data_IF_300167363663
#
_entry.id   IF_300167363663
#
_cell.length_a   1.000
_cell.length_b   1.000
_cell.length_c   1.000
_cell.angle_alpha   90.00
_cell.angle_beta   90.00
_cell.angle_gamma   90.00
#
_symmetry.space_group_name_H-M   'P 1'
#
loop_
_entity.id
_entity.type
_entity.pdbx_description
1 polymer ?
#
# COMPACT_ATOMS: atom_id res chain seq x y z
N UNK A 1 -6.65 -35.96 72.14
CA UNK A 1 -7.17 -34.64 70.38
C UNK A 1 -8.01 -34.16 70.34
N UNK A 2 -8.40 -32.69 71.12
CA UNK A 2 -9.75 -32.29 70.75
C UNK A 2 -10.11 -31.80 70.00
N UNK A 3 -11.44 -31.67 69.05
CA UNK A 3 -11.83 -31.07 68.35
C UNK A 3 -12.75 -29.68 68.85
N UNK A 4 -12.21 -28.86 68.98
CA UNK A 4 -12.68 -27.53 68.91
C UNK A 4 -13.98 -26.75 67.65
N UNK A 5 -15.39 -27.27 67.82
CA UNK A 5 -16.42 -26.72 67.22
C UNK A 5 -16.34 -25.26 67.27
N UNK A 6 -16.12 -24.24 66.45
CA UNK A 6 -16.77 -22.80 66.18
C UNK A 6 -17.72 -22.62 65.30
N UNK A 7 -18.67 -22.26 66.37
CA UNK A 7 -20.21 -21.40 65.80
C UNK A 7 -20.27 -20.24 65.08
N UNK A 8 -20.51 -20.62 63.87
CA UNK A 8 -21.24 -18.92 63.09
C UNK A 8 -22.05 -18.61 63.49
N UNK A 9 -22.66 -17.67 64.07
CA UNK A 9 -24.22 -17.00 64.13
C UNK A 9 -24.18 -16.15 62.98
N UNK A 10 -24.99 -16.77 61.85
CA UNK A 10 -25.19 -16.18 60.41
C UNK A 10 -26.09 -14.30 60.87
N UNK A 11 -26.07 -13.30 61.20
CA UNK A 11 -26.51 -12.02 60.75
C UNK A 11 -27.20 -11.80 59.25
N UNK A 12 -28.30 -11.99 59.25
CA UNK A 12 -29.16 -11.19 58.33
C UNK A 12 -29.47 -10.17 58.21
N UNK A 13 -28.38 -9.20 57.30
CA UNK A 13 -28.50 -8.04 56.92
C UNK A 13 -29.34 -7.45 55.55
N UNK A 14 -30.97 -6.92 55.69
CA UNK A 14 -31.36 -6.96 54.08
C UNK A 14 -30.61 -6.21 52.86
N UNK A 15 -30.64 -7.05 51.95
CA UNK A 15 -29.64 -6.61 50.99
C UNK A 15 -31.20 -5.93 49.76
N UNK A 16 -31.78 -4.39 49.67
CA UNK A 16 -32.47 -4.05 49.09
C UNK A 16 -32.24 -2.99 48.34
N UNK A 17 -30.99 -2.27 49.08
CA UNK A 17 -31.57 -0.73 48.44
C UNK A 17 -30.30 -0.61 47.16
N UNK A 18 -29.12 -1.28 46.74
CA UNK A 18 -28.45 -1.50 45.88
C UNK A 18 -28.19 -1.77 44.39
N UNK A 19 -29.33 -2.34 44.26
CA UNK A 19 -29.41 -3.14 42.89
C UNK A 19 -29.53 -2.34 41.77
N UNK A 20 -30.20 -1.16 41.87
CA UNK A 20 -30.81 0.38 40.87
C UNK A 20 -29.77 0.98 40.75
N UNK A 21 -28.44 1.26 41.52
CA UNK A 21 -27.75 2.28 41.23
C UNK A 21 -26.22 2.05 40.49
N UNK A 22 -26.21 0.25 40.58
CA UNK A 22 -25.33 -0.76 39.55
C UNK A 22 -26.14 -0.74 38.15
N UNK A 23 -27.12 -1.14 38.02
CA UNK A 23 -27.56 -0.91 36.55
C UNK A 23 -27.56 0.33 36.14
N UNK A 24 -27.59 1.30 36.27
CA UNK A 24 -28.17 2.73 35.64
C UNK A 24 -26.22 2.86 34.80
N UNK A 25 -25.59 2.69 35.96
CA UNK A 25 -23.72 3.11 35.63
C UNK A 25 -23.44 2.25 34.31
N UNK A 26 -23.78 1.09 34.64
CA UNK A 26 -23.65 0.14 33.39
C UNK A 26 -23.98 0.02 31.92
N UNK A 27 -25.52 0.65 32.34
CA UNK A 27 -25.76 1.41 31.00
C UNK A 27 -25.74 2.65 30.29
N UNK A 28 -24.76 3.43 31.27
CA UNK A 28 -24.32 4.62 30.26
C UNK A 28 -22.60 4.86 30.02
N UNK A 29 -22.02 3.13 30.80
CA UNK A 29 -21.04 2.97 30.24
C UNK A 29 -20.82 2.28 29.22
N UNK A 30 -21.93 1.14 28.94
CA UNK A 30 -22.04 0.44 27.56
C UNK A 30 -22.60 1.57 26.47
N UNK A 31 -23.73 2.68 26.88
CA UNK A 31 -24.12 3.55 25.66
C UNK A 31 -23.03 4.27 25.15
N UNK A 32 -22.01 5.22 26.53
CA UNK A 32 -20.94 5.76 25.84
C UNK A 32 -20.02 5.35 24.88
N UNK A 33 -19.53 3.85 25.13
CA UNK A 33 -18.36 2.77 24.56
C UNK A 33 -19.42 2.59 22.77
N UNK A 34 -20.83 2.22 22.94
CA UNK A 34 -21.37 1.95 21.59
C UNK A 34 -21.45 3.56 20.52
N UNK A 35 -21.67 4.45 21.28
CA UNK A 35 -21.44 6.02 21.10
C UNK A 35 -19.95 6.42 20.30
N UNK A 36 -19.13 5.96 20.66
CA UNK A 36 -17.57 6.19 20.31
C UNK A 36 -17.23 5.28 19.36
N UNK A 37 -17.94 4.01 19.04
CA UNK A 37 -17.71 3.42 17.51
C UNK A 37 -18.75 4.39 16.26
N UNK A 38 -18.71 4.98 16.40
CA UNK A 38 -19.61 5.95 15.15
C UNK A 38 -18.84 5.79 14.01
N UNK A 39 -18.97 4.86 12.88
CA UNK A 39 -17.93 4.44 12.37
C UNK A 39 -17.26 5.41 11.19
N UNK A 40 -15.95 5.95 12.43
CA UNK A 40 -15.19 7.19 11.38
C UNK A 40 -15.05 5.88 10.11
N UNK A 41 -15.66 6.44 9.03
CA UNK A 41 -15.03 6.01 8.03
C UNK A 41 -13.47 6.24 7.74
N UNK A 42 -12.83 4.71 7.42
CA UNK A 42 -11.19 5.05 7.21
C UNK A 42 -10.69 5.81 6.47
N UNK A 43 -10.09 6.91 6.06
CA UNK A 43 -9.75 7.76 5.44
C UNK A 43 -9.61 7.21 3.75
N UNK A 44 -8.52 6.27 3.77
CA UNK A 44 -7.84 5.86 2.97
C UNK A 44 -8.38 4.23 2.89
N UNK A 45 -8.53 3.33 1.53
CA UNK A 45 -9.36 2.74 1.29
C UNK A 45 -8.31 0.88 0.88
N UNK A 46 -8.25 0.48 1.15
CA UNK A 46 -7.43 -0.90 0.31
C UNK A 46 -8.66 -1.15 -1.17
N UNK A 47 -7.88 -0.60 -2.51
CA UNK A 47 -8.50 -0.55 -3.59
C UNK A 47 -8.78 -2.08 -3.86
N UNK A 48 -9.97 -2.54 -4.54
CA UNK A 48 -9.99 -3.36 -5.11
C UNK A 48 -9.31 -3.56 -6.38
N UNK A 49 -9.16 -5.49 -6.78
CA UNK A 49 -8.44 -5.69 -7.87
C UNK A 49 -9.23 -5.27 -8.63
N UNK A 50 -9.04 -5.55 -10.09
CA UNK A 50 -9.98 -5.80 -11.01
C UNK A 50 -9.55 -6.85 -11.71
N UNK A 51 -9.35 -7.90 -10.73
CA UNK A 51 -8.88 -9.14 -11.12
C UNK A 51 -8.65 -10.24 -9.95
N UNK A 52 -8.54 -11.45 -10.84
CA UNK A 52 -8.65 -12.61 -9.47
C UNK A 52 -7.20 -12.56 -9.64
N UNK A 53 -6.64 -12.97 -8.06
CA UNK A 53 -5.72 -13.33 -7.59
C UNK A 53 -4.65 -14.22 -8.46
N UNK A 54 -5.23 -15.27 -8.83
CA UNK A 54 -4.47 -16.27 -9.81
C UNK A 54 -4.86 -15.56 -11.37
N UNK A 55 -5.29 -14.62 -11.60
CA UNK A 55 -4.69 -14.25 -12.98
C UNK A 55 -4.11 -13.53 -13.83
N UNK A 56 -2.94 -13.46 -13.14
CA UNK A 56 -1.45 -13.17 -13.69
C UNK A 56 -0.61 -14.63 -14.04
N UNK A 57 -1.03 -15.45 -13.73
CA UNK A 57 -0.21 -16.72 -13.78
C UNK A 57 -0.15 -17.21 -15.05
N UNK A 58 1.40 -17.53 -15.51
CA UNK A 58 2.04 -18.09 -15.08
C UNK A 58 3.08 -17.40 -14.07
N UNK A 59 2.90 -15.98 -14.62
CA UNK A 59 4.14 -14.89 -14.52
C UNK A 59 4.12 -14.66 -12.90
N UNK A 60 2.96 -14.37 -12.29
CA UNK A 60 2.55 -14.29 -10.88
C UNK A 60 1.76 -14.98 -9.80
N UNK A 61 2.29 -15.63 -9.16
CA UNK A 61 1.39 -16.72 -8.55
C UNK A 61 0.34 -16.11 -7.84
N UNK A 62 -0.71 -16.78 -7.44
CA UNK A 62 -2.11 -16.50 -7.04
C UNK A 62 -2.12 -16.02 -5.09
N UNK A 63 -1.04 -16.83 -4.45
CA UNK A 63 -0.41 -16.59 -3.23
C UNK A 63 0.26 -15.55 -2.96
N UNK A 64 1.14 -15.18 -3.95
CA UNK A 64 1.91 -14.19 -3.91
C UNK A 64 1.15 -12.66 -4.07
N UNK A 65 -0.28 -12.98 -5.18
CA UNK A 65 -1.40 -11.67 -5.45
C UNK A 65 -2.00 -11.36 -4.14
N UNK A 66 -2.52 -12.81 -3.15
CA UNK A 66 -3.13 -12.76 -2.16
C UNK A 66 -2.79 -11.90 -0.79
N UNK A 67 -1.35 -12.44 -0.90
CA UNK A 67 -0.66 -11.66 0.55
C UNK A 67 -0.26 -10.43 0.33
N UNK A 68 0.26 -10.54 -0.87
CA UNK A 68 0.41 -8.92 -1.46
C UNK A 68 -0.31 -7.80 -1.19
N UNK A 69 -1.29 -8.26 -1.96
CA UNK A 69 -2.90 -7.07 -1.83
C UNK A 69 -3.30 -6.89 -0.51
N UNK A 70 -3.68 -8.15 0.33
CA UNK A 70 -4.59 -8.27 1.21
C UNK A 70 -3.50 -8.00 2.99
N UNK A 71 -2.40 -8.27 2.99
CA UNK A 71 -1.39 -8.49 3.99
C UNK A 71 -0.78 -7.21 4.48
N UNK A 72 -0.07 -6.62 2.81
CA UNK A 72 1.23 -5.97 2.48
C UNK A 72 0.39 -4.92 2.48
N UNK A 73 -0.55 -4.55 1.01
CA UNK A 73 -1.37 -3.46 0.72
C UNK A 73 -2.18 -2.77 2.32
N UNK A 74 -2.84 -4.14 2.39
CA UNK A 74 -3.76 -3.63 3.74
C UNK A 74 -3.26 -3.26 4.91
N UNK A 75 -2.11 -3.46 5.01
CA UNK A 75 -1.42 -3.58 6.42
C UNK A 75 -1.17 -1.65 6.57
N UNK A 76 -0.50 -1.02 5.03
CA UNK A 76 -0.43 -0.12 4.48
C UNK A 76 -1.35 0.75 4.97
N UNK A 77 -2.28 0.50 4.50
CA UNK A 77 -3.73 1.58 4.63
C UNK A 77 -4.17 1.41 5.83
N UNK A 78 -4.13 0.19 6.97
CA UNK A 78 -4.36 0.52 7.78
C UNK A 78 -3.37 1.22 9.16
N UNK A 79 -2.45 1.41 9.03
CA UNK A 79 -0.99 1.81 9.03
C UNK A 79 -0.98 3.43 8.79
N UNK A 80 -1.28 3.57 8.17
CA UNK A 80 -1.59 5.10 7.32
C UNK A 80 -2.69 5.77 7.87
N UNK A 81 -4.09 4.71 8.23
CA UNK A 81 -5.24 5.51 8.56
C UNK A 81 -5.10 5.99 10.35
N UNK A 82 -4.23 5.08 10.87
CA UNK A 82 -3.32 5.51 12.18
C UNK A 82 -2.73 6.73 12.28
N UNK A 83 -2.04 6.48 11.67
CA UNK A 83 -0.95 7.71 11.65
C UNK A 83 -1.30 8.88 11.09
N UNK A 84 -2.65 9.29 10.26
CA UNK A 84 -3.36 10.48 10.36
C UNK A 84 -4.53 10.80 11.29
N UNK A 85 -4.82 9.88 11.58
CA UNK A 85 -5.99 9.96 12.76
C UNK A 85 -6.04 11.00 13.80
N UNK A 86 -7.14 11.64 13.86
CA UNK A 86 -6.96 13.05 14.46
C UNK A 86 -6.10 14.29 14.39
N UNK A 87 -5.23 14.61 13.01
CA UNK A 87 -4.36 14.95 12.94
C UNK A 87 -4.97 15.60 11.65
N UNK A 88 -4.39 17.16 11.28
CA UNK A 88 -4.50 17.92 10.11
C UNK A 88 -4.20 17.05 8.79
N UNK A 89 -3.58 16.35 8.72
CA UNK A 89 -3.32 15.39 7.30
C UNK A 89 -4.38 14.67 7.05
N UNK A 90 -5.26 14.24 8.14
CA UNK A 90 -6.66 13.54 7.58
C UNK A 90 -7.59 14.57 6.35
N UNK A 91 -6.62 15.89 6.26
CA UNK A 91 -7.67 16.41 5.03
C UNK A 91 -7.34 16.51 3.69
N UNK A 92 -5.61 15.68 4.04
CA UNK A 92 -5.03 15.94 2.74
C UNK A 92 -5.05 14.37 1.37
N UNK A 93 -4.77 14.41 0.89
CA UNK A 93 -4.73 13.71 -0.29
C UNK A 93 -3.86 12.94 -0.45
N UNK A 94 -3.77 11.85 -0.93
CA UNK A 94 -2.32 10.77 -0.58
C UNK A 94 -1.49 11.64 -1.15
N UNK A 95 -1.06 11.95 -2.78
CA UNK A 95 -0.56 12.65 -3.27
C UNK A 95 0.20 14.42 -2.42
N UNK A 96 -0.89 14.86 -1.61
CA UNK A 96 -0.21 15.90 -0.78
C UNK A 96 0.41 15.69 0.13
N UNK A 97 -0.01 14.30 0.57
CA UNK A 97 1.25 14.10 2.15
C UNK A 97 2.11 13.77 1.43
N UNK A 98 2.15 12.65 0.30
CA UNK A 98 3.90 12.65 -0.32
C UNK A 98 4.58 13.79 -0.71
N UNK A 99 4.08 14.88 -1.65
CA UNK A 99 4.62 15.78 -1.89
C UNK A 99 5.34 16.97 -0.74
N UNK A 100 4.99 16.23 0.09
CA UNK A 100 5.56 17.33 1.41
C UNK A 100 5.88 16.14 2.76
N UNK A 101 6.21 14.85 2.13
CA UNK A 101 6.41 14.04 3.18
C UNK A 101 7.33 13.87 4.34
N UNK A 102 8.50 14.94 3.80
CA UNK A 102 9.70 15.67 5.06
C UNK A 102 9.18 16.11 5.69
N UNK A 103 7.96 16.93 6.34
CA UNK A 103 7.31 17.15 7.04
C UNK A 103 6.04 16.35 7.98
N UNK A 104 6.10 15.40 8.08
CA UNK A 104 4.99 14.65 8.29
C UNK A 104 5.77 12.98 8.79
N UNK A 105 5.47 12.61 10.42
CA UNK A 105 6.13 11.47 10.53
C UNK A 105 6.71 10.13 9.80
N UNK A 106 7.64 9.93 9.73
CA UNK A 106 8.14 8.49 9.08
C UNK A 106 6.90 7.31 8.64
N UNK A 107 6.03 7.04 9.45
CA UNK A 107 4.97 6.30 9.37
C UNK A 107 4.08 6.76 8.21
N UNK A 108 3.95 7.90 8.38
CA UNK A 108 3.17 8.64 6.87
C UNK A 108 4.07 8.24 5.52
N UNK A 109 5.24 8.33 5.59
CA UNK A 109 6.09 8.24 4.70
C UNK A 109 6.07 6.41 4.35
N UNK A 110 6.33 5.84 4.87
CA UNK A 110 6.79 4.43 4.93
C UNK A 110 5.09 3.82 4.51
N UNK A 111 3.95 4.31 4.96
CA UNK A 111 2.59 3.60 4.93
C UNK A 111 1.99 4.26 3.97
N UNK A 112 2.40 5.40 3.91
CA UNK A 112 1.65 6.81 2.31
C UNK A 112 2.68 6.16 0.83
N UNK A 113 3.36 5.90 0.89
CA UNK A 113 4.13 5.16 0.04
C UNK A 113 3.80 4.55 -0.33
N UNK A 114 3.92 3.14 0.54
CA UNK A 114 3.45 1.50 0.31
C UNK A 114 1.80 1.58 -0.11
N UNK A 115 0.68 2.14 0.46
CA UNK A 115 -0.29 2.59 -0.27
C UNK A 115 -0.43 3.14 -1.27
N UNK A 116 -0.29 4.22 -1.64
CA UNK A 116 0.55 4.85 -3.15
C UNK A 116 1.04 3.79 -4.59
N UNK A 117 1.92 3.57 -3.92
CA UNK A 117 2.90 2.44 -5.26
C UNK A 117 1.74 0.96 -4.95
N UNK A 118 1.39 0.50 -4.29
CA UNK A 118 0.79 -0.40 -4.82
C UNK A 118 -0.97 -0.57 -5.36
N UNK A 119 -1.32 0.76 -5.05
CA UNK A 119 -2.57 1.31 -5.57
C UNK A 119 -2.22 1.45 -7.35
N UNK A 120 -1.44 1.89 -7.47
CA UNK A 120 -0.95 2.01 -8.94
C UNK A 120 0.01 0.38 -9.49
N UNK A 121 0.12 0.03 -9.26
CA UNK A 121 0.62 -1.44 -8.98
C UNK A 121 -0.26 -2.55 -9.83
N UNK A 122 -1.36 -2.07 -8.62
CA UNK A 122 -2.65 -2.82 -9.16
C UNK A 122 -2.95 -2.91 -10.52
N UNK A 123 -3.27 -1.26 -11.16
CA UNK A 123 -3.48 -0.68 -12.11
C UNK A 123 -2.84 -1.24 -13.41
N UNK A 124 -0.93 -0.71 -13.56
CA UNK A 124 -0.47 -1.33 -14.15
C UNK A 124 -0.30 -2.80 -14.61
N UNK A 125 -1.16 -3.58 -14.13
CA UNK A 125 -0.81 -4.98 -14.51
C UNK A 125 -2.22 -5.15 -14.71
N UNK A 126 -1.93 -6.16 -15.87
CA UNK A 126 -3.67 -7.19 -16.26
C UNK A 126 -3.71 -8.43 -16.63
N UNK A 127 -4.95 -9.27 -16.67
CA UNK A 127 -4.14 -10.60 -17.15
C UNK A 127 -4.55 -10.50 -18.85
N UNK A 128 -3.34 -11.47 -19.25
CA UNK A 128 -3.03 -11.30 -20.46
C UNK A 128 -2.22 -9.95 -21.19
N UNK A 129 -1.59 -9.12 -20.25
CA UNK A 129 -1.05 -7.83 -20.56
C UNK A 129 0.41 -8.24 -21.48
N UNK A 130 1.13 -7.52 -21.06
CA UNK A 130 2.76 -8.06 -22.23
C UNK A 130 2.43 -6.85 -23.26
N UNK A 131 3.01 -7.21 -24.22
CA UNK A 131 3.43 -6.97 -25.62
C UNK A 131 4.29 -5.44 -25.54
N UNK A 132 3.70 -4.23 -26.12
CA UNK A 132 4.23 -3.13 -26.62
C UNK A 132 3.33 -2.09 -26.24
N UNK A 133 3.93 -0.54 -25.99
CA UNK A 133 2.83 0.23 -25.95
C UNK A 133 2.82 0.50 -27.21
N UNK A 134 1.86 1.54 -27.21
CA UNK A 134 1.42 2.24 -28.34
C UNK A 134 1.07 3.79 -28.64
N UNK A 135 0.90 4.13 -29.69
CA UNK A 135 0.19 5.83 -29.86
C UNK A 135 1.70 6.78 -28.75
N UNK A 136 1.64 7.64 -28.22
CA UNK A 136 2.14 9.00 -27.63
C UNK A 136 2.93 8.08 -26.81
N UNK A 137 2.71 7.14 -25.81
CA UNK A 137 3.50 6.72 -25.08
C UNK A 137 5.00 5.86 -25.57
N UNK A 138 4.53 5.18 -26.92
CA UNK A 138 5.78 4.24 -27.48
C UNK A 138 6.24 5.85 -28.26
N UNK A 139 5.64 6.67 -28.90
CA UNK A 139 6.81 7.70 -29.72
C UNK A 139 7.60 8.30 -28.70
N UNK A 140 6.82 8.46 -26.92
CA UNK A 140 8.03 9.36 -26.32
C UNK A 140 9.36 8.02 -25.67
N UNK A 141 8.48 6.84 -25.89
CA UNK A 141 9.88 5.99 -25.35
C UNK A 141 10.58 6.11 -26.12
N UNK A 142 10.46 5.71 -27.51
CA UNK A 142 11.64 5.97 -28.71
C UNK A 142 12.28 6.88 -28.57
N UNK A 143 11.92 8.20 -28.40
CA UNK A 143 12.50 9.46 -28.66
C UNK A 143 13.41 9.41 -27.57
N UNK A 144 13.29 8.92 -26.23
CA UNK A 144 13.81 9.08 -24.99
C UNK A 144 15.16 8.18 -24.90
N UNK A 145 14.75 6.83 -25.27
CA UNK A 145 15.49 5.58 -24.89
C UNK A 145 16.25 5.03 -26.53
N UNK A 146 15.47 5.44 -27.64
CA UNK A 146 16.10 5.02 -29.22
C UNK A 146 15.00 3.96 -29.54
N UNK A 147 14.16 3.42 -28.46
CA UNK A 147 13.37 2.26 -28.72
C UNK A 147 12.67 1.45 -27.64
N UNK A 148 11.74 0.68 -27.83
CA UNK A 148 11.38 0.12 -26.55
C UNK A 148 12.44 -0.82 -25.77
N UNK A 149 13.00 -1.73 -26.50
CA UNK A 149 13.89 -2.62 -26.42
C UNK A 149 15.05 -2.17 -25.59
N UNK A 150 15.75 -1.06 -25.59
CA UNK A 150 16.55 0.02 -24.70
C UNK A 150 15.89 0.35 -23.66
N UNK A 151 14.88 0.86 -23.96
CA UNK A 151 13.97 1.00 -22.56
C UNK A 151 13.71 -0.03 -21.32
N UNK A 152 13.16 -0.96 -22.09
CA UNK A 152 12.99 -2.50 -21.18
C UNK A 152 14.23 -2.84 -20.66
N UNK A 153 15.16 -2.60 -21.56
CA UNK A 153 16.55 -3.18 -20.72
C UNK A 153 17.25 -2.13 -19.68
N UNK A 154 17.14 -0.84 -19.94
CA UNK A 154 17.07 -0.17 -18.92
C UNK A 154 16.33 -0.05 -17.43
N UNK A 155 15.29 -0.15 -17.79
CA UNK A 155 14.19 -0.33 -16.73
C UNK A 155 14.50 -1.69 -15.92
N UNK A 156 14.51 -2.69 -16.62
CA UNK A 156 14.93 -4.43 -15.87
C UNK A 156 16.32 -4.01 -15.26
N UNK A 157 17.52 -3.29 -15.65
CA UNK A 157 18.85 -2.70 -15.21
C UNK A 157 18.45 -2.00 -13.97
N UNK A 158 17.85 -0.99 -14.17
CA UNK A 158 17.57 -0.14 -12.52
C UNK A 158 16.84 -1.10 -12.07
N UNK A 159 15.51 -1.87 -12.15
CA UNK A 159 15.21 -2.85 -11.27
C UNK A 159 15.43 -4.02 -10.27
N UNK A 160 16.53 -4.71 -11.47
CA UNK A 160 18.26 -5.95 -10.80
C UNK A 160 18.74 -5.49 -9.91
N UNK A 161 19.42 -3.85 -10.60
CA UNK A 161 20.20 -2.68 -9.54
C UNK A 161 20.24 -2.03 -7.95
N UNK A 162 18.65 -2.53 -7.89
CA UNK A 162 18.02 -1.57 -6.54
C UNK A 162 18.52 -2.50 -5.63
N UNK A 163 19.56 -2.31 -5.02
CA UNK A 163 19.87 -2.84 -3.82
C UNK A 163 18.85 -2.53 -2.76
N UNK A 164 18.57 -4.11 -2.06
CA UNK A 164 17.37 -4.06 -0.98
C UNK A 164 16.39 -4.41 -1.91
N UNK A 165 14.98 -3.56 -0.80
CA UNK A 165 13.82 -3.51 -0.85
C UNK A 165 13.66 -2.23 -1.73
N UNK A 166 12.73 -1.89 -2.50
CA UNK A 166 12.31 -0.62 -3.28
C UNK A 166 11.28 -0.96 -4.17
N UNK A 167 11.79 0.39 -5.14
CA UNK A 167 10.86 -0.10 -6.94
C UNK A 167 11.44 0.38 -7.27
N UNK A 168 11.64 0.30 -8.77
CA UNK A 168 12.12 0.64 -10.11
C UNK A 168 11.02 1.89 -10.87
N UNK A 169 11.21 2.76 -11.33
CA UNK A 169 10.09 3.53 -11.88
C UNK A 169 10.39 4.02 -13.16
N UNK A 170 9.70 4.26 -14.32
CA UNK A 170 9.41 5.05 -15.18
C UNK A 170 8.57 6.68 -14.83
N UNK A 171 9.31 7.66 -14.87
CA UNK A 171 8.84 9.02 -14.67
C UNK A 171 8.26 10.20 -15.56
N UNK A 172 7.49 10.66 -15.34
CA UNK A 172 7.11 11.88 -16.33
C UNK A 172 7.87 13.07 -16.06
N UNK A 173 8.85 13.82 -16.14
CA UNK A 173 9.37 15.32 -15.59
C UNK A 173 8.66 16.33 -15.85
N UNK A 174 8.90 17.18 -14.69
CA UNK A 174 7.94 18.75 -15.43
C UNK A 174 8.12 19.11 -16.93
N UNK A 175 9.25 18.77 -17.57
CA UNK A 175 9.81 18.87 -18.40
C UNK A 175 9.35 18.26 -19.93
N UNK A 176 8.72 17.34 -19.87
CA UNK A 176 7.81 16.21 -20.36
C UNK A 176 9.07 15.14 -20.59
N UNK A 177 10.04 15.06 -19.79
CA UNK A 177 10.83 13.56 -20.53
C UNK A 177 10.26 12.96 -19.66
N UNK A 178 10.64 11.88 -20.14
CA UNK A 178 10.48 9.98 -19.76
C UNK A 178 11.57 9.60 -19.37
N UNK A 179 12.20 9.38 -17.66
CA UNK A 179 13.43 8.92 -16.86
C UNK A 179 12.96 7.66 -16.45
N UNK A 180 14.44 6.92 -16.04
CA UNK A 180 14.29 5.66 -15.64
C UNK A 180 15.26 5.74 -13.98
N UNK A 181 14.34 5.48 -12.93
CA UNK A 181 14.83 5.65 -11.19
C UNK A 181 14.56 4.43 -10.74
N UNK A 182 15.26 4.77 -9.10
CA UNK A 182 14.44 3.78 -8.62
C UNK A 182 14.59 4.34 -6.98
N UNK A 183 13.82 4.08 -6.36
CA UNK A 183 13.68 4.42 -5.19
C UNK A 183 14.02 3.07 -3.55
N UNK A 184 14.34 3.40 -2.81
CA UNK A 184 15.03 2.31 -1.70
C UNK A 184 13.01 2.51 -0.40
N UNK A 185 13.08 0.95 -0.16
CA UNK A 185 11.59 1.09 0.52
C UNK A 185 10.67 1.40 -0.16
N UNK A 186 9.62 2.04 0.53
CA UNK A 186 8.29 2.82 -0.19
C UNK A 186 8.44 3.66 -0.70
N UNK A 187 9.58 4.72 -0.65
CA UNK A 187 10.00 5.82 -1.25
C UNK A 187 9.60 5.82 -3.03
N UNK A 188 9.00 6.74 -3.11
CA UNK A 188 8.81 7.18 -4.82
C UNK A 188 8.78 8.68 -4.90
N UNK A 189 8.89 8.76 -6.50
CA UNK A 189 9.20 9.61 -6.86
C UNK A 189 8.59 11.00 -6.83
N UNK A 190 7.31 10.71 -6.37
CA UNK A 190 6.09 12.47 -5.76
C UNK A 190 6.65 13.00 -4.54
N UNK A 191 7.91 11.95 -3.54
CA UNK A 191 8.39 12.62 -2.51
C UNK A 191 8.36 14.12 -2.34
N UNK A 192 9.14 14.81 -1.67
CA UNK A 192 10.08 15.65 -1.73
C UNK A 192 11.28 15.01 -1.04
N UNK A 193 11.46 14.36 -0.58
CA UNK A 193 12.60 13.27 -0.20
C UNK A 193 13.46 12.68 -1.31
N UNK A 194 12.96 12.40 -2.37
CA UNK A 194 13.02 11.53 -3.30
C UNK A 194 14.10 12.34 -4.17
N UNK A 195 15.25 11.73 -4.72
CA UNK A 195 16.67 12.09 -5.58
C UNK A 195 15.78 12.39 -6.78
N UNK A 196 15.68 12.37 -7.56
CA UNK A 196 15.16 11.98 -8.23
C UNK A 196 13.26 12.33 -8.41
N UNK A 197 12.93 13.09 -9.07
CA UNK A 197 11.47 13.43 -8.63
C UNK A 197 11.02 13.84 -9.91
N UNK A 198 9.43 12.83 -10.02
CA UNK A 198 8.48 12.97 -11.32
C UNK A 198 7.03 12.22 -10.85
N UNK A 199 6.52 12.42 -11.98
CA UNK A 199 4.94 11.88 -11.95
C UNK A 199 5.16 10.59 -12.12
N UNK A 200 4.89 9.20 -11.31
CA UNK A 200 4.80 8.20 -12.12
C UNK A 200 4.19 7.53 -12.86
N UNK A 201 4.84 6.98 -14.15
CA UNK A 201 3.93 6.58 -14.72
C UNK A 201 4.10 5.11 -14.96
N UNK A 202 4.87 4.12 -14.59
CA UNK A 202 5.04 3.22 -14.63
C UNK A 202 5.98 2.69 -12.91
N UNK A 203 5.95 1.52 -12.96
CA UNK A 203 6.55 0.91 -11.70
C UNK A 203 6.94 -0.94 -11.79
N UNK A 204 7.67 -1.05 -10.93
CA UNK A 204 7.98 -2.51 -10.46
C UNK A 204 8.33 -2.62 -8.93
N UNK A 205 7.50 -3.62 -8.23
CA UNK A 205 8.04 -3.70 -7.01
C UNK A 205 8.89 -4.56 -6.95
N UNK A 206 10.47 -4.26 -6.03
CA UNK A 206 11.21 -5.28 -5.90
C UNK A 206 11.75 -5.57 -4.55
N UNK A 207 10.53 -5.26 -3.70
CA UNK A 207 11.20 -5.94 -2.52
C UNK A 207 10.58 -7.74 -2.86
N UNK A 208 10.87 -8.59 -1.80
CA UNK A 208 10.78 -10.07 -1.86
C UNK A 208 10.10 -10.41 -1.58
N UNK A 209 8.82 -9.65 -1.27
CA UNK A 209 7.57 -9.97 -0.72
C UNK A 209 6.59 -10.40 -2.37
N UNK A 210 6.95 -9.43 -3.15
CA UNK A 210 6.25 -9.09 -4.20
C UNK A 210 6.71 -10.23 -5.39
N UNK A 211 7.97 -11.33 -5.29
CA UNK A 211 8.34 -12.86 -6.17
C UNK A 211 8.80 -13.64 -5.33
N UNK A 212 9.00 -13.73 -4.06
CA UNK A 212 10.01 -14.76 -3.36
C UNK A 212 9.52 -16.00 -3.54
N UNK A 213 7.63 -15.97 -3.13
CA UNK A 213 7.33 -17.62 -3.12
C UNK A 213 7.53 -18.43 -4.31
N UNK A 214 7.03 -17.59 -5.26
CA UNK A 214 7.60 -18.41 -7.15
C UNK A 214 9.01 -18.15 -7.17
N UNK A 215 9.95 -16.91 -7.11
CA UNK A 215 11.12 -16.98 -7.67
C UNK A 215 12.19 -17.26 -6.21
N UNK A 216 12.27 -17.16 -5.57
CA UNK A 216 13.10 -17.40 -4.32
C UNK A 216 14.15 -16.23 -4.49
N UNK A 217 15.13 -16.06 -4.78
CA UNK A 217 16.15 -15.27 -4.93
C UNK A 217 16.78 -15.09 -6.24
N UNK A 218 15.74 -15.66 -6.84
CA UNK A 218 15.26 -15.36 -8.58
C UNK A 218 15.15 -13.87 -9.04
N UNK A 219 15.55 -12.65 -8.55
CA UNK A 219 14.90 -11.14 -8.85
C UNK A 219 15.01 -11.06 -10.22
N UNK A 220 16.12 -11.63 -11.31
CA UNK A 220 15.77 -11.14 -12.13
C UNK A 220 15.03 -12.00 -13.27
N UNK A 221 14.54 -13.17 -13.00
CA UNK A 221 13.62 -14.24 -13.76
C UNK A 221 12.32 -13.57 -13.32
N UNK A 222 12.26 -13.24 -12.20
CA UNK A 222 10.76 -12.39 -12.01
C UNK A 222 10.46 -11.20 -12.79
N UNK A 223 11.72 -10.11 -13.00
CA UNK A 223 11.50 -9.02 -13.51
C UNK A 223 11.76 -9.04 -15.23
N UNK A 224 12.09 -10.17 -15.16
CA UNK A 224 11.78 -10.64 -16.98
C UNK A 224 10.04 -10.89 -17.23
N UNK A 225 9.91 -11.99 -16.57
CA UNK A 225 8.42 -12.15 -16.27
C UNK A 225 7.37 -11.43 -16.08
N UNK A 226 7.27 -10.32 -15.21
CA UNK A 226 6.78 -9.18 -15.20
C UNK A 226 6.36 -8.45 -16.14
N UNK A 227 7.10 -8.53 -17.29
CA UNK A 227 6.47 -7.61 -18.74
C UNK A 227 5.62 -8.32 -19.34
N UNK A 228 5.38 -9.65 -18.96
CA UNK A 228 4.08 -10.37 -19.66
C UNK A 228 3.15 -9.83 -18.88
N UNK A 229 2.63 -9.30 -18.03
CA UNK A 229 1.73 -9.02 -17.15
C UNK A 229 1.61 -7.53 -17.26
N UNK A 230 2.22 -6.29 -18.32
CA UNK A 230 1.99 -4.84 -18.11
C UNK A 230 0.88 -4.76 -18.82
N UNK A 231 -0.10 -3.71 -18.26
CA UNK A 231 -1.11 -2.93 -18.62
C UNK A 231 -0.80 -1.31 -19.39
N UNK A 232 -0.27 -2.13 -20.82
CA UNK A 232 -0.02 -0.50 -21.59
C UNK A 232 -0.93 0.43 -21.55
N UNK A 233 -2.30 -0.20 -21.56
CA UNK A 233 -3.25 1.04 -21.72
C UNK A 233 -3.12 2.08 -20.25
N UNK A 234 -3.17 1.29 -19.35
CA UNK A 234 -3.33 1.88 -18.00
C UNK A 234 -1.76 2.75 -18.02
N UNK A 235 -0.52 2.64 -18.30
CA UNK A 235 0.03 3.20 -18.74
C UNK A 235 0.65 4.18 -19.44
N UNK A 236 0.01 4.05 -20.70
CA UNK A 236 -0.56 4.87 -21.56
C UNK A 236 -1.28 6.39 -20.93
N UNK A 237 -2.64 5.38 -20.23
CA UNK A 237 -3.41 6.78 -19.69
C UNK A 237 -2.89 7.44 -18.76
N UNK A 238 -2.03 6.99 -18.04
CA UNK A 238 -0.81 7.96 -16.73
C UNK A 238 0.07 9.04 -17.15
N UNK A 239 0.74 8.12 -18.27
CA UNK A 239 1.73 9.18 -19.23
C UNK A 239 0.89 10.55 -19.96
N UNK A 240 -0.20 10.29 -20.46
CA UNK A 240 -1.07 11.44 -20.75
C UNK A 240 -1.96 12.37 -20.15
N UNK A 241 -2.21 11.65 -18.35
CA UNK A 241 -3.11 12.20 -17.47
C UNK A 241 -2.13 12.43 -16.26
N UNK A 242 -0.97 13.32 -15.87
CA UNK A 242 -0.30 13.04 -15.09
C UNK A 242 -1.00 14.08 -14.06
N UNK A 243 -0.65 13.57 -12.47
CA UNK A 243 -1.14 13.98 -11.61
C UNK A 243 -1.41 15.46 -11.89
N UNK A 244 -2.39 16.60 -11.61
CA UNK A 244 -1.83 18.41 -12.21
C UNK A 244 -1.68 18.73 -10.67
#
# INVERSE_FOLDING_TARGET
MKRRNFLFTAGLIPLAAAANKVSAISNTFSKNIIERSSDKMAKFELPKLKYSFNALEPYIDAMTMEIHHDKHHGGYVNNLNKAVEGTDMEKLSIEELLKSVSKHPVAVRNNGGGHYNHSMFWQIMKPNGGGKPSGALASAIDKQFGSFDEFKKNFSDAAAKRFGSGWAWLILKPDGKLEITSTPNQDNPLMDVAEVKGYPVFGLDVWEHAYYLKYQNRRTEYITNYWNVVNWDEVANRFQNPLK
#
